data_IF_701548513159
#
_entry.id   IF_701548513159
#
_cell.length_a   1.000
_cell.length_b   1.000
_cell.length_c   1.000
_cell.angle_alpha   90.00
_cell.angle_beta   90.00
_cell.angle_gamma   90.00
#
_symmetry.space_group_name_H-M   'P 1'
#
loop_
_entity.id
_entity.type
_entity.pdbx_description
1 polymer ?
#
# COMPACT_ATOMS: atom_id res chain seq x y z
N UNK A 1 3.14 13.95 -4.67
CA UNK A 1 2.01 13.74 -5.65
C UNK A 1 1.17 12.52 -5.75
N UNK A 2 0.34 12.37 -4.04
CA UNK A 2 -0.87 11.53 -3.76
C UNK A 2 -1.96 11.08 -4.77
N UNK A 3 -2.40 12.30 -4.98
CA UNK A 3 -3.89 12.79 -5.68
C UNK A 3 -3.70 12.22 -7.26
N UNK A 4 -2.49 12.42 -8.20
CA UNK A 4 -2.30 11.86 -9.62
C UNK A 4 -2.39 10.35 -9.50
N UNK A 5 -1.72 9.50 -8.41
CA UNK A 5 -1.55 8.01 -8.10
C UNK A 5 -3.15 7.84 -7.73
N UNK A 6 -3.75 8.04 -6.63
CA UNK A 6 -5.29 7.69 -6.30
C UNK A 6 -6.09 7.74 -7.81
N UNK A 7 -6.46 8.91 -8.49
CA UNK A 7 -7.04 9.23 -9.55
C UNK A 7 -6.54 7.97 -10.21
N UNK A 8 -5.39 7.67 -11.12
CA UNK A 8 -4.96 6.29 -11.76
C UNK A 8 -5.35 5.55 -11.33
N UNK A 9 -5.71 4.89 -10.30
CA UNK A 9 -5.84 3.85 -9.04
C UNK A 9 -7.47 3.51 -9.34
N UNK A 10 -8.17 5.01 -9.24
CA UNK A 10 -9.58 4.86 -9.31
C UNK A 10 -10.08 4.92 -11.03
N UNK A 11 -9.65 5.05 -11.91
CA UNK A 11 -9.75 5.54 -13.08
C UNK A 11 -9.41 3.44 -13.60
N UNK A 12 -8.20 3.14 -12.88
CA UNK A 12 -7.80 1.53 -13.75
C UNK A 12 -9.05 0.44 -13.24
N UNK A 13 -9.27 0.93 -12.20
CA UNK A 13 -10.46 -0.19 -11.05
C UNK A 13 -12.01 0.10 -11.82
N UNK A 14 -12.00 1.30 -12.10
CA UNK A 14 -13.44 1.46 -12.86
C UNK A 14 -13.52 1.00 -14.30
N UNK A 15 -12.19 0.94 -15.13
CA UNK A 15 -12.02 0.56 -16.47
C UNK A 15 -12.08 -1.49 -16.29
N UNK A 16 -11.52 -2.04 -15.01
CA UNK A 16 -11.53 -3.44 -14.31
C UNK A 16 -13.17 -3.72 -14.71
N UNK A 17 -13.78 -3.14 -13.70
CA UNK A 17 -15.49 -3.70 -13.69
C UNK A 17 -15.86 -3.46 -14.79
N UNK A 18 -15.97 -2.06 -15.34
CA UNK A 18 -16.34 -2.60 -16.64
C UNK A 18 -16.02 -3.33 -17.72
N UNK A 19 -14.94 -3.84 -17.82
CA UNK A 19 -14.55 -5.47 -18.30
C UNK A 19 -15.06 -6.38 -17.75
N UNK A 20 -15.23 -6.42 -16.61
CA UNK A 20 -15.92 -7.52 -15.71
C UNK A 20 -17.49 -7.67 -16.01
N UNK A 21 -18.21 -6.41 -16.17
CA UNK A 21 -19.21 -6.85 -16.27
C UNK A 21 -19.62 -6.84 -17.57
N UNK A 22 -18.81 -6.51 -18.92
CA UNK A 22 -19.19 -6.51 -20.17
C UNK A 22 -18.41 -8.25 -20.77
N UNK A 23 -18.05 -8.73 -20.01
CA UNK A 23 -17.80 -10.03 -19.82
C UNK A 23 -19.04 -11.11 -20.62
N UNK A 24 -19.01 -12.47 -20.53
CA UNK A 24 -19.82 -13.41 -21.24
C UNK A 24 -19.74 -14.17 -19.74
N UNK A 25 -19.15 -14.06 -18.55
CA UNK A 25 -19.66 -14.35 -17.29
C UNK A 25 -18.98 -13.60 -16.29
N UNK A 26 -19.79 -12.39 -15.85
CA UNK A 26 -19.62 -11.91 -14.99
C UNK A 26 -19.44 -12.14 -13.84
N UNK A 27 -20.22 -12.83 -12.83
CA UNK A 27 -19.73 -13.89 -11.86
C UNK A 27 -18.61 -14.24 -11.66
N UNK A 28 -17.99 -14.99 -12.77
CA UNK A 28 -16.84 -16.40 -12.57
C UNK A 28 -15.66 -14.76 -12.75
N UNK A 29 -15.53 -13.90 -13.31
CA UNK A 29 -14.48 -13.34 -13.83
C UNK A 29 -14.71 -12.22 -12.23
N UNK A 30 -15.69 -11.84 -11.84
CA UNK A 30 -15.63 -11.04 -10.69
C UNK A 30 -15.20 -11.97 -9.46
N UNK A 31 -15.71 -13.54 -9.36
CA UNK A 31 -14.25 -14.20 -8.35
C UNK A 31 -13.61 -14.44 -8.53
N UNK A 32 -12.49 -14.40 -9.50
CA UNK A 32 -11.40 -14.28 -9.95
C UNK A 32 -10.83 -13.19 -9.68
N UNK A 33 -10.80 -11.92 -9.61
CA UNK A 33 -11.06 -10.69 -9.87
C UNK A 33 -10.85 -10.67 -8.32
N UNK A 34 -11.30 -10.83 -7.15
CA UNK A 34 -11.65 -11.24 -5.74
C UNK A 34 -10.81 -12.08 -4.69
N UNK A 35 -10.26 -13.25 -5.72
CA UNK A 35 -9.46 -13.53 -5.29
C UNK A 35 -7.91 -13.44 -5.84
N UNK A 36 -7.57 -12.46 -6.66
CA UNK A 36 -6.46 -12.58 -6.67
C UNK A 36 -5.98 -10.73 -6.04
N UNK A 37 -7.31 -10.31 -5.53
CA UNK A 37 -7.33 -9.02 -4.63
C UNK A 37 -6.99 -9.48 -3.13
N UNK A 38 -7.25 -10.92 -2.76
CA UNK A 38 -7.05 -11.03 -1.29
C UNK A 38 -5.40 -11.64 -1.19
N UNK A 39 -4.97 -12.16 -2.27
CA UNK A 39 -3.57 -12.31 -2.75
C UNK A 39 -2.94 -11.25 -2.24
N UNK A 40 -3.06 -10.20 -3.10
CA UNK A 40 -2.44 -8.95 -3.63
C UNK A 40 -2.08 -7.90 -2.78
N UNK A 41 -3.49 -7.65 -2.16
CA UNK A 41 -3.64 -6.20 -1.34
C UNK A 41 -3.24 -6.25 -0.12
N UNK A 42 -2.90 -7.42 0.71
CA UNK A 42 -3.18 -7.22 2.38
C UNK A 42 -1.67 -6.86 2.61
N UNK A 43 -0.62 -6.12 1.39
CA UNK A 43 0.30 -5.72 1.14
C UNK A 43 -0.06 -3.84 1.74
N UNK A 44 -0.53 -3.55 3.50
CA UNK A 44 -0.85 -2.23 4.03
C UNK A 44 0.40 -1.52 2.95
N UNK A 45 0.05 -0.53 2.56
CA UNK A 45 1.49 0.30 1.99
C UNK A 45 2.16 0.69 3.95
N UNK A 46 3.66 0.07 3.29
CA UNK A 46 4.30 0.90 4.53
C UNK A 46 4.35 2.37 4.55
N UNK A 47 3.17 3.22 5.33
CA UNK A 47 3.42 4.42 5.63
C UNK A 47 4.93 4.95 5.97
N UNK A 48 5.62 5.64 4.91
CA UNK A 48 6.89 6.51 4.82
C UNK A 48 6.89 7.28 6.34
N UNK A 49 5.67 7.74 6.24
CA UNK A 49 5.26 8.75 7.39
C UNK A 49 5.21 8.38 9.30
N UNK A 50 4.50 7.08 9.14
CA UNK A 50 4.43 6.64 9.94
C UNK A 50 5.67 5.60 10.30
N UNK A 51 6.26 5.65 11.61
CA UNK A 51 7.62 5.04 11.98
C UNK A 51 6.97 3.30 12.42
N UNK A 52 5.51 3.35 12.70
CA UNK A 52 5.37 1.90 12.60
C UNK A 52 5.81 1.06 11.52
N UNK A 53 6.16 -0.19 12.64
CA UNK A 53 6.79 -1.57 12.00
C UNK A 53 8.36 -1.34 11.17
N UNK A 54 8.82 -0.28 11.53
CA UNK A 54 10.09 0.03 11.29
C UNK A 54 11.41 -0.34 11.62
N UNK A 55 12.11 -1.24 11.28
CA UNK A 55 13.61 -1.62 11.71
C UNK A 55 14.40 0.34 12.31
N UNK A 56 14.05 0.49 13.66
CA UNK A 56 14.68 1.55 13.79
C UNK A 56 16.36 1.59 14.33
N UNK A 57 17.17 0.83 13.55
CA UNK A 57 18.87 -0.06 14.62
C UNK A 57 18.57 0.43 16.03
N UNK A 58 19.67 0.96 15.96
CA UNK A 58 19.81 0.76 17.72
C UNK A 58 19.34 2.06 17.96
N UNK A 59 18.73 2.24 19.03
CA UNK A 59 18.02 3.59 19.57
C UNK A 59 18.78 3.89 21.06
N UNK A 60 19.65 3.00 21.09
CA UNK A 60 21.29 3.50 22.27
C UNK A 60 21.81 4.43 21.99
N UNK A 61 22.16 5.29 22.99
CA UNK A 61 23.17 6.28 22.59
C UNK A 61 24.37 6.05 22.42
N UNK A 62 25.06 6.36 20.85
CA UNK A 62 26.41 5.70 20.49
C UNK A 62 27.35 6.42 21.26
N UNK A 63 28.68 6.22 21.98
CA UNK A 63 29.88 6.88 22.58
C UNK A 63 30.01 8.29 21.43
N UNK A 64 30.23 8.83 20.70
CA UNK A 64 30.21 9.84 20.05
C UNK A 64 28.53 10.76 20.31
N UNK A 65 27.64 10.18 20.97
CA UNK A 65 26.35 11.21 20.96
C UNK A 65 26.00 11.52 23.22
N UNK A 66 27.21 10.31 23.54
CA UNK A 66 27.11 10.89 25.03
C UNK A 66 27.14 12.36 25.98
N UNK A 67 28.31 13.14 24.72
CA UNK A 67 28.02 14.59 25.25
C UNK A 67 26.94 15.85 24.53
N UNK A 68 26.12 15.12 23.67
CA UNK A 68 24.56 15.78 23.09
C UNK A 68 23.49 16.22 23.92
N UNK A 69 24.22 17.28 25.25
CA UNK A 69 22.93 17.51 25.87
C UNK A 69 21.81 18.21 24.77
N UNK A 70 20.83 17.17 25.35
CA UNK A 70 19.55 18.14 25.13
C UNK A 70 19.13 19.22 25.76
N UNK A 71 19.63 20.28 24.48
CA UNK A 71 18.85 21.99 24.71
C UNK A 71 17.89 22.02 24.36
#
# INVERSE_FOLDING_TARGET
MGSLTEKIKVEGLLSTFEKIIMSDAPIERFKEFAKALENDVVHLYPSKKHMVNRDLGKLEATPALKYRRVA
#
